data_IF_217045156074
#
_entry.id   IF_217045156074
#
_cell.length_a   1.000
_cell.length_b   1.000
_cell.length_c   1.000
_cell.angle_alpha   90.00
_cell.angle_beta   90.00
_cell.angle_gamma   90.00
#
_symmetry.space_group_name_H-M   'P 1'
#
loop_
_entity.id
_entity.type
_entity.pdbx_description
1 polymer ?
#
# COMPACT_ATOMS: atom_id res chain seq x y z
N UNK A 1 -15.85 -8.22 -3.66
CA UNK A 1 -14.55 -7.64 -3.04
C UNK A 1 -14.01 -7.07 -3.18
N UNK A 2 -13.83 -5.80 -3.05
CA UNK A 2 -13.30 -4.50 -3.13
C UNK A 2 -11.54 -5.41 -4.03
N UNK A 3 -10.70 -6.03 -2.94
CA UNK A 3 -9.70 -6.17 -4.21
C UNK A 3 -10.02 -7.24 -5.03
N UNK A 4 -10.70 -7.59 -5.17
CA UNK A 4 -11.42 -8.12 -6.48
C UNK A 4 -10.90 -7.37 -7.56
N UNK A 5 -11.83 -6.09 -7.11
CA UNK A 5 -12.58 -4.89 -8.24
C UNK A 5 -10.89 -3.78 -8.46
N UNK A 6 -10.37 -3.31 -7.67
CA UNK A 6 -9.15 -2.77 -7.05
C UNK A 6 -8.20 -3.88 -8.45
N UNK A 7 -7.74 -4.49 -8.33
CA UNK A 7 -7.13 -5.41 -9.31
C UNK A 7 -7.75 -5.61 -10.81
N UNK A 8 -8.67 -5.61 -10.94
CA UNK A 8 -9.19 -5.55 -12.51
C UNK A 8 -9.31 -4.02 -13.16
N UNK A 9 -9.04 -2.84 -11.97
CA UNK A 9 -8.95 -1.45 -12.44
C UNK A 9 -7.94 -0.95 -12.92
N UNK A 10 -7.01 -1.78 -11.79
CA UNK A 10 -4.91 -1.55 -12.15
C UNK A 10 -4.38 -2.00 -12.94
N UNK A 11 -5.18 -3.29 -13.51
CA UNK A 11 -4.89 -3.89 -14.47
C UNK A 11 -5.32 -3.51 -16.11
N UNK A 12 -6.14 -2.88 -16.06
CA UNK A 12 -6.53 -2.12 -17.01
C UNK A 12 -5.62 -0.81 -17.28
N UNK A 13 -5.02 -0.17 -16.33
CA UNK A 13 -4.02 0.75 -16.38
C UNK A 13 -2.63 -0.08 -16.29
N UNK A 14 -2.80 -1.08 -16.94
CA UNK A 14 -1.60 -1.53 -17.38
C UNK A 14 -0.37 -1.86 -15.78
N UNK A 15 -0.82 -2.13 -14.73
CA UNK A 15 -0.44 -2.13 -13.47
C UNK A 15 -0.66 -3.63 -13.20
N UNK A 16 0.70 -3.85 -13.10
CA UNK A 16 0.94 -5.93 -12.01
C UNK A 16 0.29 -6.07 -10.74
N UNK A 17 -0.62 -6.46 -10.24
CA UNK A 17 -1.21 -6.70 -9.19
C UNK A 17 -1.43 -7.59 -8.39
N UNK A 18 -0.41 -7.99 -7.00
CA UNK A 18 -0.58 -8.83 -6.75
C UNK A 18 -1.23 -8.38 -4.96
N UNK A 19 -1.83 -9.40 -4.23
CA UNK A 19 -3.14 -9.05 -3.34
C UNK A 19 -2.65 -10.42 -2.22
N UNK A 20 -2.52 -9.32 -1.03
CA UNK A 20 -2.33 -10.00 0.18
C UNK A 20 -4.13 -10.08 1.27
N UNK A 21 -3.98 -10.92 1.73
CA UNK A 21 -4.78 -11.17 2.50
C UNK A 21 -4.80 -10.06 3.61
N UNK A 22 -3.34 -10.39 4.29
CA UNK A 22 -3.36 -9.43 6.06
C UNK A 22 -1.59 -9.20 5.39
N UNK A 23 -1.40 -8.75 7.14
CA UNK A 23 0.47 -8.10 6.75
C UNK A 23 1.09 -9.19 6.60
N UNK A 24 0.80 -10.62 7.23
CA UNK A 24 1.96 -11.31 6.85
C UNK A 24 2.06 -11.67 5.48
N UNK A 25 1.34 -12.33 4.78
CA UNK A 25 1.06 -12.59 3.59
C UNK A 25 1.49 -11.36 2.25
N UNK A 26 1.63 -10.35 3.02
CA UNK A 26 2.07 -9.02 2.37
C UNK A 26 3.34 -8.52 2.43
N UNK A 27 4.02 -8.75 3.34
CA UNK A 27 5.05 -8.87 3.73
C UNK A 27 6.01 -10.32 3.28
N UNK A 28 5.28 -11.13 2.99
CA UNK A 28 5.85 -12.58 2.63
C UNK A 28 6.42 -12.38 0.53
N UNK A 29 4.75 -11.59 0.36
CA UNK A 29 5.03 -11.32 -0.90
C UNK A 29 5.97 -10.35 -1.22
N UNK A 30 6.49 -9.13 -0.57
CA UNK A 30 7.18 -8.30 -0.54
C UNK A 30 8.68 -8.82 -0.64
N UNK A 31 9.08 -9.64 0.52
CA UNK A 31 10.51 -10.29 0.71
C UNK A 31 10.55 -10.74 -0.73
N UNK A 32 9.44 -11.39 -1.23
CA UNK A 32 9.84 -12.36 -2.35
C UNK A 32 10.34 -11.32 -3.75
N UNK A 33 10.57 -10.27 -3.72
CA UNK A 33 10.76 -9.65 -5.00
C UNK A 33 11.53 -8.60 -4.92
N UNK A 34 12.02 -8.38 -3.68
CA UNK A 34 13.22 -7.73 -3.24
C UNK A 34 14.51 -7.79 -3.41
N UNK A 35 15.39 -7.21 -4.79
CA UNK A 35 16.48 -7.84 -5.06
C UNK A 35 16.45 -8.00 -6.52
N UNK A 36 14.95 -8.63 -6.75
CA UNK A 36 14.29 -9.67 -8.06
C UNK A 36 14.66 -7.96 -9.02
N UNK A 37 14.33 -8.62 -10.47
CA UNK A 37 14.40 -7.53 -11.69
C UNK A 37 12.59 -7.02 -11.69
N UNK A 38 11.56 -7.37 -10.36
CA UNK A 38 10.86 -7.01 -10.89
C UNK A 38 9.92 -6.35 -9.38
N UNK A 39 10.62 -5.56 -8.52
CA UNK A 39 10.07 -5.45 -7.12
C UNK A 39 8.77 -4.79 -7.34
N UNK A 40 8.35 -4.52 -6.60
CA UNK A 40 7.16 -3.36 -5.96
C UNK A 40 7.13 -1.92 -5.89
N UNK A 41 6.49 -1.39 -7.07
CA UNK A 41 6.82 -0.15 -7.34
C UNK A 41 5.86 0.36 -5.74
N UNK A 42 5.22 0.13 -5.47
CA UNK A 42 4.18 0.63 -4.24
C UNK A 42 3.14 -0.33 -3.64
N UNK A 43 2.93 -0.53 -2.25
CA UNK A 43 2.21 -0.85 -1.26
C UNK A 43 1.05 0.38 -1.55
N UNK A 44 -0.37 -0.63 -1.34
CA UNK A 44 -1.73 0.17 -0.65
C UNK A 44 -1.94 -1.04 0.25
N UNK A 45 -1.81 -0.32 1.50
CA UNK A 45 -2.04 -0.82 2.96
C UNK A 45 -3.62 -0.27 3.52
N UNK A 46 -4.28 -1.38 3.72
CA UNK A 46 -5.68 -0.93 4.49
C UNK A 46 -5.08 -1.22 5.94
N UNK A 47 -5.67 -0.37 6.63
CA UNK A 47 -5.30 -0.23 8.05
C UNK A 47 -6.36 -1.10 8.55
N UNK A 48 -7.22 -1.58 8.54
CA UNK A 48 -8.12 -2.26 8.94
C UNK A 48 -8.49 -3.79 8.38
N UNK A 49 -7.31 -4.39 8.59
CA UNK A 49 -7.00 -6.05 8.37
C UNK A 49 -7.37 -6.81 8.87
N UNK A 50 -8.12 -7.80 8.67
CA UNK A 50 -9.07 -8.22 9.72
C UNK A 50 -8.57 -9.82 9.74
N UNK A 51 -8.06 -10.07 11.35
CA UNK A 51 -7.23 -11.09 11.56
C UNK A 51 -5.43 -11.02 11.14
N UNK A 52 -4.71 -11.57 11.88
CA UNK A 52 -3.39 -11.80 11.62
C UNK A 52 -2.60 -10.35 11.91
N UNK A 53 -1.46 -9.82 11.41
CA UNK A 53 -0.60 -8.72 11.40
C UNK A 53 -1.47 -7.47 10.83
N UNK A 54 -2.09 -6.76 11.85
CA UNK A 54 -2.39 -5.19 11.76
C UNK A 54 -1.71 -5.07 10.50
N UNK A 55 -2.19 -3.75 9.96
CA UNK A 55 -1.82 -2.74 8.97
C UNK A 55 -0.18 -1.63 9.65
N UNK A 56 -0.73 -1.52 10.86
CA UNK A 56 0.83 -0.13 11.35
C UNK A 56 1.48 -0.93 11.13
N UNK A 57 1.73 -2.96 12.31
CA UNK A 57 2.96 -3.63 12.17
C UNK A 57 3.28 -4.14 11.15
N UNK A 58 2.63 -4.32 9.72
CA UNK A 58 3.15 -4.61 8.45
C UNK A 58 4.05 -3.65 7.94
N UNK A 59 3.49 -2.32 7.88
CA UNK A 59 4.09 -0.81 7.73
C UNK A 59 5.77 -0.95 7.84
N UNK A 60 5.64 -0.98 9.14
CA UNK A 60 6.85 -0.97 10.38
C UNK A 60 7.90 -1.93 9.28
N UNK A 61 7.61 -2.98 9.67
CA UNK A 61 8.15 -4.07 8.80
C UNK A 61 8.57 -3.98 7.54
N UNK A 62 7.81 -3.47 6.52
CA UNK A 62 8.14 -3.20 5.22
C UNK A 62 9.40 -1.99 5.03
N UNK A 63 9.39 -1.42 6.19
CA UNK A 63 10.20 0.36 6.38
C UNK A 63 11.75 -0.52 6.44
N UNK A 64 11.57 -1.60 7.40
CA UNK A 64 12.60 -2.04 7.66
C UNK A 64 13.42 -3.11 6.73
N UNK A 65 12.38 -3.44 5.75
CA UNK A 65 13.22 -4.47 4.72
C UNK A 65 13.94 -3.72 3.31
N UNK A 66 12.78 -1.75 3.38
CA UNK A 66 13.15 -1.23 2.34
C UNK A 66 12.79 -0.06 2.54
N UNK A 67 13.27 1.35 3.39
CA UNK A 67 13.05 2.43 3.74
C UNK A 67 12.79 3.31 2.77
N UNK A 68 13.10 3.12 1.27
CA UNK A 68 12.15 3.36 0.59
C UNK A 68 11.16 3.03 -0.29
N UNK A 69 10.81 2.06 0.15
CA UNK A 69 9.06 2.14 0.22
C UNK A 69 8.15 3.16 -0.08
N UNK A 70 7.30 2.58 -0.97
CA UNK A 70 6.44 3.82 -1.28
C UNK A 70 4.94 3.23 -0.95
N UNK A 71 4.32 3.66 0.02
CA UNK A 71 3.09 3.55 1.09
C UNK A 71 1.85 3.82 0.62
N UNK A 72 0.80 3.60 0.37
CA UNK A 72 -0.35 4.43 0.73
C UNK A 72 -1.28 3.65 1.38
N UNK A 73 -1.65 4.97 2.47
CA UNK A 73 -2.55 4.09 3.16
C UNK A 73 -3.98 4.34 2.90
N UNK A 74 -4.85 3.01 2.83
CA UNK A 74 -6.27 2.95 2.82
C UNK A 74 -7.28 3.14 3.90
N UNK A 75 -8.19 3.67 4.45
CA UNK A 75 -9.24 3.57 5.26
C UNK A 75 -10.29 4.44 5.58
N UNK A 76 -11.30 4.07 6.20
CA UNK A 76 -12.37 4.63 6.28
C UNK A 76 -11.93 5.77 7.38
N UNK A 77 -11.46 5.45 8.14
CA UNK A 77 -11.33 6.44 9.51
C UNK A 77 -9.95 7.42 9.68
N UNK A 78 -9.25 7.70 8.65
CA UNK A 78 -8.02 8.60 8.60
C UNK A 78 -8.18 9.70 8.94
N UNK A 79 -8.15 9.68 10.68
CA UNK A 79 -8.12 11.14 11.25
C UNK A 79 -6.43 11.89 11.68
N UNK A 80 -6.57 12.64 12.59
CA UNK A 80 -5.54 13.48 13.13
C UNK A 80 -4.62 12.47 13.95
N UNK A 81 -5.43 11.68 14.57
CA UNK A 81 -4.60 10.83 15.45
C UNK A 81 -3.87 9.51 14.71
N UNK A 82 -4.44 8.74 13.40
CA UNK A 82 -3.68 8.08 12.42
C UNK A 82 -2.68 8.47 12.22
N UNK A 83 -2.96 9.63 11.65
CA UNK A 83 -1.26 10.19 10.63
C UNK A 83 -0.59 10.59 11.78
N UNK A 84 -1.08 11.13 13.06
CA UNK A 84 0.24 11.03 14.14
C UNK A 84 0.82 9.91 14.43
N UNK A 85 0.23 8.78 14.18
CA UNK A 85 1.04 7.27 14.42
C UNK A 85 1.74 6.89 13.38
N UNK A 86 1.89 8.05 12.16
CA UNK A 86 2.58 7.20 11.30
C UNK A 86 3.35 8.30 10.52
N UNK A 87 3.66 9.55 11.68
CA UNK A 87 4.20 10.58 11.03
C UNK A 87 6.03 10.00 11.08
N UNK A 88 6.10 9.33 11.93
CA UNK A 88 7.54 8.65 11.94
C UNK A 88 8.02 7.63 10.82
N UNK A 89 6.96 7.52 9.62
CA UNK A 89 7.13 6.70 8.58
C UNK A 89 7.05 8.13 7.47
N UNK A 90 7.78 7.34 6.08
CA UNK A 90 7.60 8.38 5.07
C UNK A 90 6.78 7.51 4.09
N UNK A 91 4.89 7.92 4.64
CA UNK A 91 4.29 7.77 4.19
C UNK A 91 4.01 8.32 2.77
N UNK A 92 3.83 7.73 1.36
CA UNK A 92 3.50 8.60 0.23
C UNK A 92 2.34 9.22 -0.01
N UNK A 93 1.44 8.30 0.67
CA UNK A 93 0.06 9.43 0.19
C UNK A 93 -1.39 8.70 1.05
N UNK A 94 -2.32 9.00 0.63
CA UNK A 94 -3.66 8.56 2.14
C UNK A 94 -4.83 8.24 0.74
N UNK A 95 -5.90 7.13 0.48
CA UNK A 95 -6.53 6.81 0.02
C UNK A 95 -7.88 7.17 1.13
N UNK A 96 -8.43 7.86 1.23
CA UNK A 96 -9.81 7.79 2.49
C UNK A 96 -10.94 7.01 1.71
N UNK A 97 -11.62 6.08 2.40
CA UNK A 97 -12.74 5.46 2.25
C UNK A 97 -14.22 6.45 2.51
N UNK A 98 -15.04 6.34 1.32
CA UNK A 98 -14.81 5.35 -0.07
C UNK A 98 -14.46 6.29 -0.97
N UNK A 99 -13.24 5.67 -1.81
CA UNK A 99 -12.65 6.89 -2.82
C UNK A 99 -13.44 6.19 -4.38
N UNK A 100 -13.61 6.90 -5.46
CA UNK A 100 -13.86 5.91 -6.73
C UNK A 100 -12.38 6.06 -7.36
N UNK A 101 -12.72 4.62 -8.51
CA UNK A 101 -11.43 3.42 -9.47
C UNK A 101 -10.43 4.81 -9.82
N UNK A 102 -10.51 6.41 -10.40
CA UNK A 102 -10.06 7.63 -10.38
C UNK A 102 -8.98 7.90 -9.43
N UNK A 103 -9.89 7.84 -8.08
CA UNK A 103 -9.43 8.39 -7.54
C UNK A 103 -7.94 7.52 -7.26
N UNK A 104 -7.77 5.97 -7.02
CA UNK A 104 -6.73 5.08 -6.96
C UNK A 104 -6.00 5.32 -8.09
N UNK A 105 -6.34 5.05 -9.29
CA UNK A 105 -5.21 5.51 -10.81
C UNK A 105 -4.63 6.78 -9.88
N UNK A 106 -4.91 7.96 -9.72
CA UNK A 106 -4.25 9.44 -9.91
C UNK A 106 -3.23 9.08 -8.76
N UNK A 107 -4.22 8.29 -7.61
CA UNK A 107 -2.47 8.41 -6.34
C UNK A 107 -1.84 7.67 -7.20
N UNK A 108 -1.93 6.61 -7.33
CA UNK A 108 -0.74 5.05 -7.97
C UNK A 108 0.42 6.19 -9.05
N UNK A 109 -0.35 6.63 -9.62
CA UNK A 109 0.96 7.19 -11.22
C UNK A 109 1.06 7.99 -9.76
N UNK A 110 0.61 9.42 -9.29
CA UNK A 110 1.74 10.59 -8.32
C UNK A 110 2.91 9.68 -7.48
N UNK A 111 2.16 8.87 -7.02
CA UNK A 111 3.36 8.13 -6.21
C UNK A 111 4.44 7.46 -6.71
N UNK A 112 4.35 6.76 -7.83
CA UNK A 112 5.11 5.71 -8.50
C UNK A 112 6.01 6.63 -9.38
N UNK A 113 5.56 8.18 -9.64
CA UNK A 113 5.95 9.12 -10.93
C UNK A 113 7.36 9.55 -9.82
N UNK A 114 6.90 9.76 -8.64
CA UNK A 114 7.89 10.29 -8.01
C UNK A 114 9.21 9.74 -7.54
N UNK A 115 10.33 10.24 -7.18
CA UNK A 115 11.41 9.81 -6.85
C UNK A 115 11.31 8.90 -5.73
N UNK A 116 12.06 7.25 -5.85
CA UNK A 116 12.24 7.31 -4.30
C UNK A 116 13.31 7.15 -3.52
N UNK A 117 13.27 7.94 -2.25
CA UNK A 117 14.09 8.41 -1.30
C UNK A 117 14.92 7.20 -0.65
#
# INVERSE_FOLDING_TARGET
DLRYIFTKVLNRNHYEVEVAEDGNEAITLFKGTIGSNKPFDAVIMDLKVAGGMGGEEAIEKLFQIDCGTKIILSSGSIDEQVMKNFRKYSISDVLRKPFKNNDLVKVLRKVISEEKR
#
